data_IF_573664803441
#
_entry.id   IF_573664803441
#
_cell.length_a   1.000
_cell.length_b   1.000
_cell.length_c   1.000
_cell.angle_alpha   90.00
_cell.angle_beta   90.00
_cell.angle_gamma   90.00
#
_symmetry.space_group_name_H-M   'P 1'
#
loop_
_entity.id
_entity.type
_entity.pdbx_description
1 polymer ?
#
# COMPACT_ATOMS: atom_id res chain seq x y z
N UNK A 1 39.56 -31.08 -70.91
CA UNK A 1 39.35 -30.78 -69.08
C UNK A 1 38.83 -30.20 -69.09
N UNK A 2 37.51 -30.57 -68.18
CA UNK A 2 36.82 -29.84 -67.45
C UNK A 2 37.02 -29.81 -65.85
N UNK A 3 37.62 -29.01 -65.24
CA UNK A 3 37.95 -28.39 -63.94
C UNK A 3 36.29 -28.44 -62.88
N UNK A 4 35.92 -29.38 -62.01
CA UNK A 4 34.99 -29.00 -61.35
C UNK A 4 35.22 -28.19 -60.11
N UNK A 5 34.49 -27.31 -60.37
CA UNK A 5 34.12 -26.13 -59.06
C UNK A 5 33.47 -26.85 -58.04
N UNK A 6 34.08 -27.15 -56.70
CA UNK A 6 33.46 -27.84 -55.88
C UNK A 6 32.63 -26.26 -54.98
N UNK A 7 31.87 -26.25 -54.75
CA UNK A 7 31.42 -24.33 -54.46
C UNK A 7 30.80 -25.63 -52.95
N UNK A 8 31.46 -25.29 -52.04
CA UNK A 8 31.18 -25.23 -50.12
C UNK A 8 30.13 -24.66 -49.79
N UNK A 9 28.59 -24.58 -49.77
CA UNK A 9 28.15 -23.97 -49.11
C UNK A 9 27.60 -23.96 -47.57
N UNK A 10 28.54 -22.92 -46.73
CA UNK A 10 28.65 -23.04 -45.28
C UNK A 10 27.28 -22.47 -45.03
N UNK A 11 26.45 -23.24 -44.48
CA UNK A 11 25.30 -22.55 -43.44
C UNK A 11 25.67 -22.19 -42.57
N UNK A 12 25.47 -21.23 -42.26
CA UNK A 12 25.48 -20.40 -40.92
C UNK A 12 24.15 -20.73 -40.13
N UNK A 13 24.33 -20.98 -39.45
CA UNK A 13 22.91 -21.79 -38.51
C UNK A 13 23.33 -20.50 -37.22
N UNK A 14 22.54 -19.52 -37.57
CA UNK A 14 22.25 -18.54 -36.32
C UNK A 14 21.54 -18.93 -35.09
N UNK A 15 22.21 -19.60 -34.24
CA UNK A 15 21.33 -19.75 -32.90
C UNK A 15 20.33 -17.94 -32.01
N UNK A 16 19.88 -18.30 -32.45
CA UNK A 16 18.92 -16.96 -31.88
C UNK A 16 18.51 -17.90 -30.43
N UNK A 17 19.50 -16.69 -29.46
CA UNK A 17 19.23 -17.25 -28.03
C UNK A 17 17.74 -16.31 -27.63
N UNK A 18 16.62 -16.73 -27.74
CA UNK A 18 15.48 -16.36 -26.89
C UNK A 18 16.01 -16.08 -25.29
N UNK A 19 16.22 -14.89 -25.04
CA UNK A 19 16.15 -14.36 -24.11
C UNK A 19 14.64 -14.72 -23.35
N UNK A 20 14.34 -16.06 -22.93
CA UNK A 20 13.40 -15.74 -21.67
C UNK A 20 13.49 -14.78 -20.53
N UNK A 21 12.39 -14.02 -20.88
CA UNK A 21 12.12 -12.45 -19.85
C UNK A 21 11.50 -13.51 -19.19
N UNK A 22 11.99 -13.98 -17.86
CA UNK A 22 11.11 -14.08 -16.84
C UNK A 22 10.10 -12.78 -16.32
N UNK A 23 9.46 -13.02 -16.65
CA UNK A 23 8.06 -11.72 -16.10
C UNK A 23 7.96 -11.91 -14.70
N UNK A 24 8.86 -12.12 -13.77
CA UNK A 24 8.01 -12.32 -12.25
C UNK A 24 6.91 -11.47 -12.24
N UNK A 25 5.65 -12.62 -12.28
CA UNK A 25 4.88 -12.11 -11.41
C UNK A 25 4.56 -11.38 -9.97
N UNK A 26 4.26 -10.11 -10.52
CA UNK A 26 4.10 -9.68 -8.89
C UNK A 26 3.71 -10.69 -7.34
N UNK A 27 4.57 -11.35 -6.73
CA UNK A 27 3.82 -12.02 -5.40
C UNK A 27 3.02 -10.99 -5.22
N UNK A 28 1.91 -11.02 -4.64
CA UNK A 28 1.04 -10.43 -4.07
C UNK A 28 1.17 -11.68 -3.07
N UNK A 29 2.04 -10.33 -1.56
CA UNK A 29 2.17 -11.49 -0.40
C UNK A 29 1.12 -10.69 0.47
N UNK A 30 0.75 -11.73 0.88
CA UNK A 30 -0.35 -11.15 1.33
C UNK A 30 0.36 -10.56 2.95
N UNK A 31 -0.42 -9.06 3.21
CA UNK A 31 -0.30 -8.32 4.29
C UNK A 31 0.15 -8.86 5.41
N UNK A 32 0.98 -8.78 6.23
CA UNK A 32 1.50 -9.59 7.53
C UNK A 32 0.52 -8.32 8.43
N UNK A 33 -0.29 -9.51 9.30
CA UNK A 33 -1.10 -8.84 10.16
C UNK A 33 -1.13 -8.56 11.77
N UNK A 34 0.20 -9.54 11.88
CA UNK A 34 0.86 -9.99 13.37
C UNK A 34 1.37 -8.82 13.63
N UNK A 35 1.88 -7.98 13.14
CA UNK A 35 2.64 -6.90 14.14
C UNK A 35 2.52 -5.67 12.74
N UNK A 36 2.67 -4.49 13.16
CA UNK A 36 3.69 -3.56 11.97
C UNK A 36 4.54 -3.57 11.38
N UNK A 37 4.59 -2.97 9.84
CA UNK A 37 5.77 -3.30 9.64
C UNK A 37 6.91 -2.21 10.28
N UNK A 38 8.51 -3.00 10.11
CA UNK A 38 9.24 -2.37 10.76
C UNK A 38 9.66 -1.37 9.65
N UNK A 39 9.55 0.57 9.95
CA UNK A 39 9.90 1.34 9.51
C UNK A 39 10.81 1.68 9.36
N UNK A 40 12.07 2.41 9.11
CA UNK A 40 13.04 3.10 9.37
C UNK A 40 13.06 4.41 8.55
N UNK A 41 14.00 5.03 9.83
CA UNK A 41 14.01 6.60 9.21
C UNK A 41 13.08 7.19 10.20
N UNK A 42 13.07 8.83 10.05
CA UNK A 42 12.49 10.06 10.76
C UNK A 42 10.94 9.91 10.17
N UNK A 43 10.51 9.57 9.22
CA UNK A 43 9.76 9.55 8.65
C UNK A 43 9.18 10.53 8.03
N UNK A 44 7.39 11.23 7.59
CA UNK A 44 7.12 12.34 7.62
C UNK A 44 6.01 12.84 8.83
N UNK A 45 6.50 13.90 9.29
CA UNK A 45 5.98 14.69 10.17
C UNK A 45 4.62 15.53 9.72
N UNK A 46 3.24 15.62 10.01
CA UNK A 46 2.97 16.59 9.42
C UNK A 46 2.62 17.72 10.38
N UNK A 47 2.19 19.50 10.21
CA UNK A 47 1.59 20.05 11.46
C UNK A 47 0.66 19.72 12.06
N UNK A 48 -0.46 19.12 11.98
CA UNK A 48 -1.46 18.14 13.02
C UNK A 48 -0.68 17.00 13.71
N UNK A 49 0.40 16.62 13.54
CA UNK A 49 1.53 15.74 14.68
C UNK A 49 1.16 14.45 13.72
N UNK A 50 0.50 14.12 12.84
CA UNK A 50 0.48 12.65 11.73
C UNK A 50 1.78 12.35 11.58
N UNK A 51 2.16 11.12 12.30
CA UNK A 51 3.54 11.04 11.15
C UNK A 51 3.20 9.70 10.04
N UNK A 52 3.88 9.60 9.32
CA UNK A 52 3.86 8.31 8.39
C UNK A 52 5.36 8.43 7.74
N UNK A 53 5.61 6.97 7.07
CA UNK A 53 6.10 6.17 6.07
C UNK A 53 5.61 5.71 4.82
N UNK A 54 5.80 5.87 3.91
CA UNK A 54 5.87 4.68 2.45
C UNK A 54 6.67 3.81 2.61
N UNK A 55 6.33 2.60 3.10
CA UNK A 55 6.67 1.43 2.65
C UNK A 55 6.60 1.14 1.38
N UNK A 56 5.79 1.58 0.43
CA UNK A 56 5.74 1.09 -0.84
C UNK A 56 5.06 2.45 -1.79
N UNK A 57 5.92 3.01 -2.09
CA UNK A 57 5.63 4.31 -3.24
C UNK A 57 4.71 3.65 -4.35
N UNK A 58 3.46 3.18 -4.41
CA UNK A 58 2.64 3.10 -5.94
C UNK A 58 2.69 4.09 -6.70
N UNK A 59 2.48 3.00 -8.13
CA UNK A 59 2.69 3.39 -9.32
C UNK A 59 1.45 4.38 -9.82
N UNK A 60 0.40 3.94 -9.48
CA UNK A 60 -0.93 4.10 -9.92
C UNK A 60 -1.25 5.98 -9.66
N UNK A 61 -2.80 6.07 -9.94
CA UNK A 61 -3.11 7.36 -9.78
C UNK A 61 -3.26 7.71 -7.99
N UNK A 62 -2.81 9.33 -8.24
CA UNK A 62 -2.57 10.20 -6.46
C UNK A 62 -3.97 9.88 -5.81
N UNK A 63 -4.63 9.54 -4.59
CA UNK A 63 -5.55 9.95 -3.88
C UNK A 63 -5.81 11.59 -3.18
N UNK A 64 -6.78 11.96 -3.30
CA UNK A 64 -6.97 13.35 -3.49
C UNK A 64 -8.02 12.99 -2.44
N UNK A 65 -8.56 14.37 -1.78
CA UNK A 65 -10.04 14.76 -1.40
C UNK A 65 -11.26 14.42 -2.34
N UNK A 66 -11.92 13.90 -1.36
CA UNK A 66 -13.46 13.94 -2.73
C UNK A 66 -13.40 12.11 -3.32
N UNK A 67 -11.92 11.72 -3.55
CA UNK A 67 -12.03 10.70 -4.32
C UNK A 67 -12.90 9.21 -3.48
N UNK A 68 -13.53 8.68 -4.07
CA UNK A 68 -13.44 6.81 -3.30
C UNK A 68 -12.87 6.14 -3.26
N UNK A 69 -11.82 5.72 -2.21
CA UNK A 69 -10.84 5.26 -2.28
C UNK A 69 -11.05 3.67 -1.65
N UNK A 70 -10.19 2.39 -2.10
CA UNK A 70 -10.82 1.11 -1.72
C UNK A 70 -9.03 0.51 -0.84
N UNK A 71 -9.00 0.46 0.37
CA UNK A 71 -7.92 -0.09 0.90
C UNK A 71 -8.22 -1.24 1.67
N UNK A 72 -6.95 -2.09 2.21
CA UNK A 72 -6.47 -2.84 2.84
C UNK A 72 -5.84 -1.48 4.22
N UNK A 73 -6.24 -2.44 5.04
CA UNK A 73 -5.26 -1.82 6.70
C UNK A 73 -5.64 -3.11 7.60
N UNK A 74 -4.25 -2.60 8.70
CA UNK A 74 -4.25 -3.28 9.56
C UNK A 74 -3.91 -2.44 10.93
N UNK A 75 -4.55 -2.60 12.13
CA UNK A 75 -4.23 -1.05 13.38
C UNK A 75 -3.90 -1.86 14.10
N UNK A 76 -3.13 -1.46 15.00
CA UNK A 76 -2.45 -1.77 16.24
C UNK A 76 -2.44 -0.76 17.09
N UNK A 77 -2.57 -1.06 18.30
CA UNK A 77 -1.92 -0.11 19.82
C UNK A 77 -0.33 -0.13 19.61
N UNK A 78 0.16 0.66 20.97
CA UNK A 78 1.00 1.24 20.49
C UNK A 78 2.35 -0.20 21.36
N UNK A 79 1.39 -0.97 21.90
CA UNK A 79 2.00 -2.24 22.56
C UNK A 79 1.75 -3.49 22.06
N UNK A 80 1.23 -3.34 20.91
CA UNK A 80 1.42 -4.08 19.72
C UNK A 80 0.01 -4.77 19.73
N UNK A 81 -0.97 -5.25 20.53
CA UNK A 81 -2.48 -5.75 20.49
C UNK A 81 -2.98 -5.15 19.18
N UNK A 82 -3.04 -5.80 18.29
CA UNK A 82 -4.02 -6.09 17.20
C UNK A 82 -5.48 -5.10 17.31
N UNK A 83 -6.20 -4.21 17.04
CA UNK A 83 -7.20 -4.15 17.13
C UNK A 83 -8.64 -3.91 15.66
N UNK A 84 -8.12 -4.23 14.77
CA UNK A 84 -8.99 -4.49 13.41
C UNK A 84 -8.13 -4.96 12.64
N UNK A 85 -8.58 -5.05 11.60
CA UNK A 85 -8.14 -5.62 9.63
C UNK A 85 -8.66 -5.85 8.98
N UNK A 86 -9.30 -5.06 8.06
CA UNK A 86 -9.26 -5.58 6.60
C UNK A 86 -8.91 -6.80 6.16
N UNK A 87 -7.49 -6.97 6.12
CA UNK A 87 -7.26 -8.31 5.50
C UNK A 87 -7.89 -9.41 6.54
N UNK A 88 -7.66 -9.86 7.69
CA UNK A 88 -8.28 -10.74 8.58
C UNK A 88 -9.45 -10.70 8.17
N UNK A 89 -10.82 -10.03 8.12
CA UNK A 89 -11.98 -9.76 7.80
C UNK A 89 -12.16 -10.30 6.26
N UNK A 90 -11.09 -10.49 5.30
CA UNK A 90 -11.14 -10.86 3.97
C UNK A 90 -11.44 -9.89 2.98
N UNK A 91 -12.10 -8.67 3.43
CA UNK A 91 -12.64 -8.12 2.87
C UNK A 91 -12.08 -5.89 2.66
N UNK A 92 -11.96 -5.45 1.49
CA UNK A 92 -11.01 -4.26 1.60
C UNK A 92 -12.20 -3.32 2.33
N UNK A 93 -11.76 -1.93 3.08
CA UNK A 93 -12.76 -1.26 2.86
C UNK A 93 -12.62 0.30 2.20
N UNK A 94 -13.69 0.22 2.13
CA UNK A 94 -14.47 1.82 1.03
C UNK A 94 -14.56 3.08 1.92
N UNK A 95 -14.11 4.40 1.33
CA UNK A 95 -14.96 5.45 2.08
C UNK A 95 -14.31 6.91 1.08
N UNK A 96 -15.00 8.10 1.09
CA UNK A 96 -14.79 8.86 0.57
C UNK A 96 -13.55 9.82 1.48
N UNK A 97 -12.33 9.98 0.43
CA UNK A 97 -11.09 10.90 1.47
C UNK A 97 -11.70 12.30 1.39
N UNK A 98 -11.48 12.71 2.93
CA UNK A 98 -11.72 13.72 3.66
C UNK A 98 -13.22 14.54 3.74
N UNK A 99 -13.75 13.64 3.15
CA UNK A 99 -15.28 13.76 3.81
C UNK A 99 -15.93 13.34 5.70
N UNK A 100 -14.69 12.91 6.30
CA UNK A 100 -15.07 12.81 7.81
C UNK A 100 -15.49 11.76 7.80
N UNK A 101 -15.77 10.77 7.13
CA UNK A 101 -16.35 9.14 7.09
C UNK A 101 -15.22 8.25 7.97
N UNK A 102 -13.84 9.06 8.66
CA UNK A 102 -12.80 8.28 9.13
C UNK A 102 -12.42 8.70 9.72
N UNK A 103 -11.44 8.28 11.31
CA UNK A 103 -10.40 9.61 11.53
C UNK A 103 -9.97 10.12 11.46
N UNK A 104 -9.75 11.52 11.50
CA UNK A 104 -9.04 12.84 11.07
C UNK A 104 -7.85 12.13 10.30
N UNK A 105 -6.71 11.27 11.28
CA UNK A 105 -5.22 10.97 10.95
C UNK A 105 -5.50 9.69 9.37
N UNK A 106 -6.86 9.60 8.92
CA UNK A 106 -6.99 8.59 7.57
C UNK A 106 -7.22 9.64 6.95
N UNK A 107 -8.05 10.70 6.73
CA UNK A 107 -8.45 11.57 5.87
C UNK A 107 -6.79 12.16 5.69
N UNK A 108 -6.19 12.64 6.08
CA UNK A 108 -4.97 13.28 5.79
C UNK A 108 -3.82 12.03 5.39
N UNK A 109 -3.73 11.04 6.26
CA UNK A 109 -2.42 10.17 5.81
C UNK A 109 -2.68 9.56 4.37
N UNK A 110 -4.01 9.10 4.46
CA UNK A 110 -4.65 8.27 2.93
C UNK A 110 -4.35 9.45 2.21
N UNK A 111 -4.19 10.58 1.91
CA UNK A 111 -4.19 12.05 0.91
C UNK A 111 -2.58 11.60 0.62
N UNK A 112 -2.89 11.97 -1.04
CA UNK A 112 -1.45 11.53 -1.71
C UNK A 112 -0.57 10.24 -1.76
N UNK A 113 -1.20 9.17 -1.10
CA UNK A 113 -0.79 7.89 -1.98
C UNK A 113 -1.06 8.03 -2.80
N UNK A 114 -0.66 6.88 -3.63
CA UNK A 114 -0.52 6.37 -5.01
C UNK A 114 -0.93 4.82 -5.23
N UNK A 115 -2.00 4.28 -5.59
CA UNK A 115 -2.52 3.10 -6.08
C UNK A 115 -1.64 2.22 -6.06
N UNK A 116 -1.44 0.86 -5.35
CA UNK A 116 -0.31 -0.19 -5.38
C UNK A 116 0.36 0.35 -4.26
N UNK A 117 0.64 1.55 -3.56
CA UNK A 117 1.36 2.29 -2.55
C UNK A 117 0.93 1.43 -1.17
N UNK A 118 1.74 1.20 -0.35
CA UNK A 118 1.44 0.68 1.27
C UNK A 118 2.43 2.05 2.11
N UNK A 119 1.52 2.63 3.47
CA UNK A 119 1.87 3.55 3.87
C UNK A 119 1.71 3.12 5.31
N UNK A 120 2.82 3.64 6.32
CA UNK A 120 2.45 3.00 7.66
C UNK A 120 2.15 4.74 8.57
N UNK A 121 0.94 4.66 9.21
CA UNK A 121 0.31 5.53 9.71
C UNK A 121 0.65 5.62 11.34
N UNK A 122 1.02 6.77 11.96
CA UNK A 122 1.48 6.83 13.49
C UNK A 122 0.27 8.16 13.92
N UNK A 123 -0.93 7.77 14.15
CA UNK A 123 -1.93 8.58 14.54
C UNK A 123 -2.23 9.41 16.07
N UNK A 124 -1.82 10.20 15.96
CA UNK A 124 -1.99 10.88 17.60
C UNK A 124 -3.05 10.85 18.20
N UNK A 125 -3.52 11.22 19.79
CA UNK A 125 -4.96 10.70 20.10
C UNK A 125 -5.84 11.53 19.45
N UNK A 126 -5.47 12.25 19.29
CA UNK A 126 -6.39 14.01 18.80
C UNK A 126 -6.94 13.87 17.20
N UNK A 127 -6.11 13.21 16.35
CA UNK A 127 -6.24 12.58 15.31
C UNK A 127 -7.02 11.47 14.99
N UNK A 128 -7.38 10.53 16.12
CA UNK A 128 -8.20 9.11 16.11
C UNK A 128 -9.38 9.35 16.67
N UNK A 129 -9.37 8.35 18.05
CA UNK A 129 -10.61 8.41 19.05
C UNK A 129 -10.44 9.39 20.08
N UNK A 130 -9.81 10.16 20.10
CA UNK A 130 -9.37 10.88 21.57
C UNK A 130 -9.21 10.36 23.02
N UNK A 131 -10.00 11.58 23.75
CA UNK A 131 -10.17 11.11 25.09
C UNK A 131 -11.25 10.27 25.60
N UNK A 132 -11.97 9.76 24.68
CA UNK A 132 -13.00 9.00 24.57
C UNK A 132 -12.66 7.21 24.75
N UNK A 133 -11.30 7.39 23.63
CA UNK A 133 -11.63 6.39 22.91
C UNK A 133 -12.69 5.27 22.29
N UNK A 134 -13.10 4.09 22.13
CA UNK A 134 -14.38 3.49 21.35
C UNK A 134 -14.79 2.88 22.75
N UNK A 135 -16.61 2.71 22.31
CA UNK A 135 -17.81 2.45 23.21
C UNK A 135 -17.27 1.10 23.45
N UNK A 136 -16.92 0.40 23.17
CA UNK A 136 -16.50 -1.22 23.53
C UNK A 136 -15.45 -1.55 23.74
N UNK A 137 -14.42 -0.36 24.39
CA UNK A 137 -13.36 -0.32 25.44
C UNK A 137 -12.44 -0.84 24.36
N UNK A 138 -12.39 -1.05 23.31
CA UNK A 138 -11.37 -1.87 22.40
C UNK A 138 -9.81 -0.94 22.34
N UNK A 139 -10.29 0.59 21.85
CA UNK A 139 -9.37 1.45 21.94
C UNK A 139 -9.52 2.13 23.37
N UNK A 140 -8.38 2.24 24.06
CA UNK A 140 -8.67 3.05 25.13
C UNK A 140 -8.61 4.37 25.20
N UNK A 141 -9.03 5.28 26.02
CA UNK A 141 -9.26 6.75 25.83
C UNK A 141 -7.38 7.48 25.73
N UNK A 142 -6.70 8.41 25.05
CA UNK A 142 -6.08 8.95 24.87
C UNK A 142 -4.96 8.01 24.07
N UNK A 143 -5.54 6.67 23.16
CA UNK A 143 -4.50 6.30 22.40
C UNK A 143 -3.75 6.65 21.14
N UNK A 144 -2.65 6.28 20.94
CA UNK A 144 -2.11 6.87 19.98
C UNK A 144 -2.47 5.08 19.18
N UNK A 145 -2.45 5.47 17.69
CA UNK A 145 -2.49 4.30 16.96
C UNK A 145 -1.63 4.07 15.66
N UNK A 146 -1.21 3.07 15.47
CA UNK A 146 -0.47 2.70 14.05
C UNK A 146 -1.30 1.69 13.16
N UNK A 147 -1.27 1.93 11.76
CA UNK A 147 -1.80 1.38 10.89
C UNK A 147 -0.95 1.41 9.64
N UNK A 148 -0.84 0.24 9.48
CA UNK A 148 -0.29 -0.17 7.92
C UNK A 148 -1.38 0.18 6.74
N UNK A 149 -1.31 0.79 5.94
CA UNK A 149 -2.93 1.01 4.62
C UNK A 149 -2.02 0.54 3.15
N UNK A 150 -2.69 0.48 2.64
CA UNK A 150 -2.56 -0.28 1.46
C UNK A 150 -3.98 -0.14 0.78
N UNK A 151 -3.32 1.14 -0.57
CA UNK A 151 -4.17 1.59 -1.65
C UNK A 151 -4.69 0.83 -2.68
N UNK A 152 -5.59 0.11 -2.81
CA UNK A 152 -6.19 -0.66 -3.92
C UNK A 152 -6.55 -0.26 -5.26
N UNK A 153 -7.13 0.97 -5.12
CA UNK A 153 -8.14 1.23 -6.05
C UNK A 153 -8.87 2.51 -5.64
N UNK A 154 -8.82 3.80 -6.50
CA UNK A 154 -9.28 4.61 -6.59
C UNK A 154 -10.81 4.86 -7.32
N UNK A 155 -11.90 4.94 -6.87
CA UNK A 155 -13.38 5.13 -7.85
C UNK A 155 -13.62 6.62 -7.75
N UNK A 156 -13.51 6.80 -9.06
CA UNK A 156 -14.23 8.59 -9.61
C UNK A 156 -15.64 8.53 -9.16
N UNK A 157 -16.06 9.77 -8.27
CA UNK A 157 -17.42 9.66 -7.85
C UNK A 157 -17.69 9.76 -9.23
N UNK A 158 -19.37 9.54 -9.26
CA UNK A 158 -20.70 9.22 -10.39
C UNK A 158 -20.49 10.51 -10.57
N UNK A 159 -20.30 10.41 -12.44
CA UNK A 159 -20.72 11.91 -12.88
C UNK A 159 -22.11 12.34 -12.99
#
# INVERSE_FOLDING_TARGET
>A
MFKKFLVVTLTIFTAALGLAQTTRRPTHTRPNTKAPAKVTGDGVTTDSGLQYWDIVVGTGKVAKEGDGVRVHYTGWLPNGKKFDSSVDAGRPFTFVLGNGEVIKGWDEGVAGMKVGGKRQLHIPPDLGYGENGTPDGTIPPNSALIFDVQLLSIQEPPQ
#
